data_IF_692757434214
#
_entry.id   IF_692757434214
#
_cell.length_a   1.000
_cell.length_b   1.000
_cell.length_c   1.000
_cell.angle_alpha   90.00
_cell.angle_beta   90.00
_cell.angle_gamma   90.00
#
_symmetry.space_group_name_H-M   'P 1'
#
loop_
_entity.id
_entity.type
_entity.pdbx_description
1 polymer ?
#
# COMPACT_ATOMS: atom_id res chain seq x y z
N UNK A 1 -10.58 -45.37 18.24
CA UNK A 1 -9.94 -43.64 18.64
C UNK A 1 -9.00 -43.85 17.65
N UNK A 2 -9.33 -43.04 15.98
CA UNK A 2 -8.70 -43.10 15.30
C UNK A 2 -7.65 -41.69 15.25
N UNK A 3 -6.09 -41.58 15.87
CA UNK A 3 -5.80 -40.69 15.71
C UNK A 3 -5.08 -40.80 13.89
N UNK A 4 -5.82 -39.81 13.98
CA UNK A 4 -4.90 -38.76 12.75
C UNK A 4 -3.43 -38.55 12.57
N UNK A 5 -2.77 -39.21 11.84
CA UNK A 5 -1.20 -39.10 11.96
C UNK A 5 -1.28 -37.88 10.99
N UNK A 6 -0.92 -36.88 11.38
CA UNK A 6 -0.72 -35.70 10.86
C UNK A 6 0.75 -35.90 10.11
N UNK A 7 0.59 -36.18 8.72
CA UNK A 7 1.86 -36.51 8.22
C UNK A 7 3.32 -35.03 8.29
N UNK A 8 3.96 -36.02 8.81
CA UNK A 8 5.87 -34.69 9.10
C UNK A 8 5.87 -34.10 7.73
N UNK A 9 5.55 -34.01 6.43
CA UNK A 9 6.03 -32.84 6.04
C UNK A 9 5.01 -32.12 5.75
N UNK A 10 3.72 -31.97 6.41
CA UNK A 10 2.86 -30.95 7.17
C UNK A 10 3.74 -30.45 7.89
N UNK A 11 4.50 -30.17 8.62
CA UNK A 11 5.25 -29.39 9.86
C UNK A 11 6.01 -28.57 9.39
N UNK A 12 7.08 -28.61 8.27
CA UNK A 12 8.14 -27.74 7.91
C UNK A 12 7.28 -26.82 7.07
N UNK A 13 6.39 -27.16 6.21
CA UNK A 13 5.92 -26.51 5.07
C UNK A 13 5.60 -24.73 5.32
N UNK A 14 6.11 -24.57 4.92
CA UNK A 14 5.66 -22.59 4.81
C UNK A 14 4.25 -22.49 4.27
N UNK A 15 3.43 -21.49 4.93
CA UNK A 15 1.81 -21.06 4.62
C UNK A 15 2.11 -21.25 3.38
N UNK A 16 2.70 -20.47 2.50
CA UNK A 16 2.33 -20.18 0.94
C UNK A 16 2.49 -21.57 0.23
N UNK A 17 3.63 -22.41 0.96
CA UNK A 17 3.70 -24.36 0.43
C UNK A 17 2.47 -24.74 0.66
N UNK A 18 1.73 -24.71 1.63
CA UNK A 18 0.50 -25.55 1.77
C UNK A 18 -0.72 -24.41 0.91
N UNK A 19 -0.74 -23.67 0.71
CA UNK A 19 -1.55 -22.58 -0.51
C UNK A 19 -1.40 -23.61 -1.70
N UNK A 20 -0.42 -23.41 -2.17
CA UNK A 20 0.57 -23.91 -3.50
C UNK A 20 0.13 -25.21 -3.67
N UNK A 21 0.03 -26.02 -2.72
CA UNK A 21 -0.46 -27.55 -3.33
C UNK A 21 -1.96 -28.00 -2.85
N UNK A 22 -2.84 -26.86 -2.05
CA UNK A 22 -4.04 -26.90 -1.86
C UNK A 22 -4.67 -26.14 -3.78
N UNK A 23 -3.45 -25.48 -4.44
CA UNK A 23 -4.20 -24.92 -5.68
C UNK A 23 -4.22 -25.52 -6.47
N UNK A 24 -4.69 -26.05 -7.20
CA UNK A 24 -4.74 -26.09 -8.87
C UNK A 24 -4.34 -25.75 -9.96
N UNK A 25 -3.06 -25.61 -10.23
CA UNK A 25 -2.32 -24.63 -10.67
C UNK A 25 -2.62 -25.52 -12.39
N UNK A 26 -2.50 -24.32 -13.47
CA UNK A 26 -2.39 -24.76 -15.11
C UNK A 26 -0.92 -24.84 -15.06
N UNK A 27 -1.33 -25.79 -16.53
CA UNK A 27 0.99 -25.93 -16.47
C UNK A 27 1.68 -24.96 -16.62
N UNK A 28 2.89 -25.05 -16.98
CA UNK A 28 4.14 -24.26 -16.30
C UNK A 28 4.14 -23.62 -17.91
N UNK A 29 3.55 -22.26 -17.68
CA UNK A 29 3.86 -20.76 -18.41
C UNK A 29 3.43 -19.91 -18.04
N UNK A 30 2.44 -18.88 -18.44
CA UNK A 30 2.41 -17.43 -18.24
C UNK A 30 1.03 -17.47 -17.01
N UNK A 31 -0.03 -18.35 -17.58
CA UNK A 31 -0.78 -18.81 -16.92
C UNK A 31 -0.10 -19.25 -15.33
N UNK A 32 0.64 -19.64 -15.51
CA UNK A 32 1.12 -20.77 -14.28
C UNK A 32 1.67 -19.69 -13.15
N UNK A 33 2.73 -19.04 -13.64
CA UNK A 33 2.72 -17.41 -13.15
C UNK A 33 1.44 -16.35 -12.36
N UNK A 34 0.55 -16.65 -13.51
CA UNK A 34 -0.51 -15.55 -12.83
C UNK A 34 -1.08 -16.55 -11.84
N UNK A 35 -1.43 -17.48 -11.61
CA UNK A 35 -2.15 -18.12 -10.73
C UNK A 35 -0.99 -18.23 -9.11
N UNK A 36 -0.25 -18.63 -9.42
CA UNK A 36 1.19 -18.53 -8.41
C UNK A 36 1.02 -16.88 -7.85
N UNK A 37 1.07 -16.24 -8.83
CA UNK A 37 1.31 -14.54 -8.41
C UNK A 37 0.04 -14.11 -6.94
N UNK A 38 -1.24 -14.99 -7.75
CA UNK A 38 -2.85 -14.79 -7.13
C UNK A 38 -2.53 -15.15 -5.40
N UNK A 39 -2.07 -16.55 -5.57
CA UNK A 39 -1.60 -17.14 -3.84
C UNK A 39 -0.82 -16.25 -3.27
N UNK A 40 0.49 -15.63 -4.14
CA UNK A 40 1.31 -14.95 -3.08
C UNK A 40 0.80 -13.34 -2.49
N UNK A 41 -0.42 -13.02 -3.02
CA UNK A 41 -0.76 -11.74 -2.65
C UNK A 41 -2.07 -12.44 -1.45
N UNK A 42 -2.30 -13.37 -0.93
CA UNK A 42 -2.97 -13.94 -0.10
C UNK A 42 -2.60 -13.31 1.00
N UNK A 43 -3.07 -12.42 1.73
CA UNK A 43 -2.69 -11.72 3.12
C UNK A 43 -2.37 -13.19 4.04
N UNK A 44 -1.55 -13.01 5.11
CA UNK A 44 -1.52 -14.15 6.09
C UNK A 44 -2.02 -14.23 7.04
N UNK A 45 -3.15 -15.09 7.42
CA UNK A 45 -3.89 -14.82 9.13
C UNK A 45 -3.32 -14.65 10.11
N UNK A 46 -1.50 -14.69 10.53
CA UNK A 46 -1.11 -14.18 11.35
C UNK A 46 -0.31 -12.70 11.59
N UNK A 47 -0.24 -11.96 10.41
CA UNK A 47 -0.14 -10.61 10.53
C UNK A 47 -0.42 -9.30 10.54
N UNK A 48 -1.62 -10.03 11.67
CA UNK A 48 -2.07 -8.77 12.56
C UNK A 48 -1.93 -9.01 14.41
N UNK A 49 -0.51 -8.91 15.05
CA UNK A 49 -0.49 -8.77 16.37
C UNK A 49 -0.93 -7.58 16.33
N UNK A 50 -2.11 -6.92 16.10
CA UNK A 50 -2.98 -5.96 16.61
C UNK A 50 -3.07 -5.70 18.51
N UNK A 51 -1.72 -6.16 18.77
CA UNK A 51 -2.29 -5.82 20.42
C UNK A 51 -1.69 -4.82 20.20
N UNK A 52 -1.97 -3.50 20.68
CA UNK A 52 -1.22 -2.05 21.04
C UNK A 52 -0.34 -2.25 22.01
N UNK A 53 0.88 -2.35 21.39
CA UNK A 53 1.86 -2.56 23.00
C UNK A 53 2.17 -1.06 23.53
N UNK A 54 2.14 -0.21 22.50
CA UNK A 54 2.33 1.21 22.98
C UNK A 54 1.30 2.17 22.72
N UNK A 55 -0.06 1.58 23.73
CA UNK A 55 -1.21 2.53 23.85
C UNK A 55 -1.20 3.87 23.84
N UNK A 56 0.05 4.70 24.62
CA UNK A 56 -0.36 5.93 24.95
C UNK A 56 0.45 6.91 23.58
N UNK A 57 1.90 6.54 23.09
CA UNK A 57 2.30 7.11 21.35
C UNK A 57 1.07 6.35 20.32
N UNK A 58 0.58 5.14 20.52
CA UNK A 58 -0.42 5.14 19.40
C UNK A 58 -2.06 5.77 19.34
N UNK A 59 -2.50 5.90 21.19
CA UNK A 59 -3.42 7.04 21.02
C UNK A 59 -2.96 8.39 20.63
N UNK A 60 -1.86 8.58 20.58
CA UNK A 60 -1.47 9.78 20.76
C UNK A 60 -1.25 10.21 18.84
N UNK A 61 -0.58 9.21 18.46
CA UNK A 61 -0.95 9.54 16.90
C UNK A 61 -2.14 9.28 16.70
N UNK A 62 -3.16 8.21 17.02
CA UNK A 62 -4.40 8.35 15.98
C UNK A 62 -5.27 9.56 16.19
N UNK A 63 -5.15 10.25 17.59
CA UNK A 63 -5.79 11.47 17.80
C UNK A 63 -5.75 12.48 17.08
N UNK A 64 -4.01 12.63 16.54
CA UNK A 64 -3.49 13.77 15.22
C UNK A 64 -3.80 13.56 14.00
N UNK A 65 -4.38 11.92 13.84
CA UNK A 65 -4.39 11.49 12.39
C UNK A 65 -3.29 11.63 11.40
N UNK A 66 -2.17 11.08 12.24
CA UNK A 66 -0.87 11.43 11.68
C UNK A 66 -0.23 12.32 11.65
N UNK A 67 -0.80 13.56 11.60
CA UNK A 67 -0.20 15.43 11.39
C UNK A 67 0.89 15.34 12.14
N UNK A 68 1.99 15.23 12.44
CA UNK A 68 3.07 15.45 13.56
C UNK A 68 3.46 16.37 13.55
N UNK A 69 3.28 17.13 12.62
CA UNK A 69 3.94 18.66 12.11
C UNK A 69 3.79 19.86 13.18
N UNK A 70 3.48 19.21 14.54
CA UNK A 70 2.74 20.06 15.52
C UNK A 70 4.04 19.85 16.49
N UNK A 71 4.72 21.25 17.13
CA UNK A 71 6.44 20.95 18.14
C UNK A 71 5.79 20.76 19.19
N UNK A 72 4.53 20.41 19.64
CA UNK A 72 3.79 20.03 20.83
C UNK A 72 4.34 18.63 21.19
N UNK A 73 4.06 17.76 20.06
CA UNK A 73 4.27 16.48 19.92
C UNK A 73 5.52 16.79 20.16
N UNK A 74 6.69 16.74 19.61
CA UNK A 74 7.85 16.81 19.33
C UNK A 74 8.76 16.54 21.55
N UNK A 75 8.11 17.78 22.08
CA UNK A 75 8.32 18.12 22.98
C UNK A 75 7.75 17.30 24.00
N UNK A 76 6.06 16.60 24.34
CA UNK A 76 5.94 15.30 24.29
C UNK A 76 6.44 14.03 24.63
N UNK A 77 7.87 14.04 23.91
CA UNK A 77 8.42 12.75 24.10
C UNK A 77 9.03 12.08 22.62
N UNK A 78 8.39 12.38 21.26
CA UNK A 78 8.68 11.89 20.23
C UNK A 78 9.98 12.36 19.71
N UNK A 79 10.92 13.16 19.73
CA UNK A 79 12.30 13.53 20.17
C UNK A 79 12.80 12.17 20.41
N UNK A 80 12.59 11.38 22.02
CA UNK A 80 13.23 10.39 22.39
C UNK A 80 12.82 9.70 21.55
N UNK A 81 11.77 8.71 20.67
CA UNK A 81 11.38 7.95 20.21
C UNK A 81 12.34 7.88 18.50
N UNK A 82 12.31 9.33 18.12
CA UNK A 82 13.20 9.59 16.78
C UNK A 82 14.20 9.18 16.98
N UNK A 83 14.86 9.92 17.71
CA UNK A 83 16.64 9.41 18.24
C UNK A 83 17.23 7.65 18.58
N UNK A 84 15.94 7.01 19.38
CA UNK A 84 16.54 5.65 19.39
C UNK A 84 16.31 5.09 17.61
N UNK A 85 14.83 5.49 16.90
CA UNK A 85 14.96 4.72 16.07
C UNK A 85 16.46 5.14 14.84
N UNK A 86 16.72 6.78 15.54
CA UNK A 86 17.66 6.98 14.26
C UNK A 86 19.43 6.59 14.64
N UNK A 87 19.81 6.07 16.05
CA UNK A 87 20.62 5.48 16.76
C UNK A 87 20.79 4.13 16.49
N UNK A 88 19.81 3.48 15.58
CA UNK A 88 19.52 1.86 15.43
C UNK A 88 19.57 1.36 16.54
N UNK A 89 18.75 2.05 17.23
CA UNK A 89 18.57 1.27 18.98
C UNK A 89 17.15 0.00 18.08
N UNK A 90 16.99 -1.00 18.41
CA UNK A 90 16.12 -2.50 18.56
C UNK A 90 14.42 -1.59 19.33
N UNK A 91 13.73 -1.73 18.50
CA UNK A 91 12.30 -0.99 19.28
C UNK A 91 12.21 -2.72 20.51
N UNK A 92 11.93 -2.31 21.61
CA UNK A 92 11.60 -3.01 21.93
C UNK A 92 10.08 -3.58 22.10
N UNK A 93 9.35 -2.46 21.51
CA UNK A 93 7.93 -3.15 21.34
C UNK A 93 7.47 -2.97 19.75
N UNK A 94 6.70 -3.74 18.91
CA UNK A 94 6.21 -3.86 17.50
C UNK A 94 5.22 -2.38 17.44
N UNK A 95 5.58 -1.85 16.95
CA UNK A 95 4.75 -0.72 16.37
C UNK A 95 4.39 -0.88 14.65
N UNK A 96 2.86 -0.74 14.61
CA UNK A 96 2.90 -0.45 13.09
C UNK A 96 3.55 0.32 12.17
N UNK A 97 3.80 -0.07 11.30
CA UNK A 97 5.05 0.64 10.15
C UNK A 97 3.92 2.29 9.56
N UNK A 98 3.44 2.10 9.59
CA UNK A 98 2.68 3.73 9.19
C UNK A 98 3.08 4.58 10.10
N UNK A 99 2.77 4.43 11.22
CA UNK A 99 3.30 4.89 12.41
C UNK A 99 4.90 5.61 12.86
N UNK A 100 5.71 4.25 12.52
CA UNK A 100 6.98 4.77 12.21
C UNK A 100 7.48 5.49 10.98
N UNK A 101 6.96 5.28 9.81
CA UNK A 101 7.33 6.28 8.80
C UNK A 101 6.76 7.73 9.81
N UNK A 102 5.40 8.10 9.87
CA UNK A 102 4.80 9.58 10.30
C UNK A 102 6.23 10.03 11.25
N UNK A 103 6.68 9.70 12.59
CA UNK A 103 7.54 9.74 13.01
C UNK A 103 8.98 9.90 12.15
N UNK A 104 9.39 9.00 11.42
CA UNK A 104 10.71 9.92 10.75
C UNK A 104 10.56 10.96 9.90
N UNK A 105 9.39 10.95 9.00
CA UNK A 105 9.04 12.18 8.34
C UNK A 105 9.10 13.35 9.51
N UNK A 106 8.48 13.37 10.46
CA UNK A 106 8.20 14.44 11.44
C UNK A 106 9.76 14.62 12.07
N UNK A 107 10.51 13.85 11.88
CA UNK A 107 12.23 14.03 12.42
C UNK A 107 12.70 14.85 11.39
N UNK A 108 12.88 14.46 9.97
CA UNK A 108 13.35 14.75 8.80
C UNK A 108 13.01 16.11 8.59
N UNK A 109 11.31 16.09 8.99
CA UNK A 109 10.86 17.87 9.08
C UNK A 109 11.60 18.81 10.16
N UNK A 110 12.58 18.24 11.32
CA UNK A 110 12.78 18.79 12.15
C UNK A 110 14.09 19.44 12.18
N UNK A 111 15.27 18.63 11.95
CA UNK A 111 16.31 18.12 11.57
C UNK A 111 16.23 19.17 9.98
N UNK A 112 15.47 19.67 9.17
CA UNK A 112 15.75 20.39 8.19
C UNK A 112 15.80 19.60 7.06
N UNK A 113 16.11 18.14 7.30
CA UNK A 113 16.18 17.08 6.03
C UNK A 113 15.52 17.27 5.09
N UNK A 114 14.00 17.61 5.32
CA UNK A 114 12.63 17.57 4.70
C UNK A 114 12.07 18.87 4.48
N UNK A 115 12.23 19.34 3.52
CA UNK A 115 11.28 20.71 3.73
C UNK A 115 9.66 20.93 4.13
N UNK A 116 9.11 21.84 4.68
CA UNK A 116 7.73 21.66 4.93
C UNK A 116 7.04 22.09 4.21
N UNK A 117 5.90 21.43 3.88
CA UNK A 117 5.03 21.66 2.58
C UNK A 117 5.35 21.55 1.57
N UNK A 118 6.42 21.07 0.78
CA UNK A 118 6.73 20.48 -0.34
C UNK A 118 5.78 19.11 -0.78
N UNK A 119 5.36 19.26 -1.98
CA UNK A 119 4.46 18.37 -2.96
C UNK A 119 5.94 17.59 -3.67
N UNK A 120 5.79 16.19 -3.40
CA UNK A 120 6.76 15.19 -4.07
C UNK A 120 6.23 15.75 -5.31
N UNK A 121 7.72 16.11 -6.40
CA UNK A 121 7.30 15.60 -7.89
C UNK A 121 6.98 14.38 -8.84
N UNK A 122 5.64 14.10 -9.22
CA UNK A 122 5.78 12.78 -9.55
C UNK A 122 7.10 12.02 -10.16
N UNK A 123 7.64 10.79 -9.68
CA UNK A 123 9.19 10.45 -10.18
C UNK A 123 8.35 9.64 -11.60
N UNK A 124 9.92 9.88 -12.33
CA UNK A 124 9.36 9.56 -14.19
C UNK A 124 9.15 7.95 -14.04
N UNK A 125 9.14 7.27 -12.84
CA UNK A 125 8.45 6.03 -13.27
C UNK A 125 6.88 6.05 -12.71
N UNK A 126 6.28 6.88 -12.67
CA UNK A 126 4.54 7.20 -12.57
C UNK A 126 4.79 7.62 -13.47
N UNK A 127 4.95 8.84 -14.32
CA UNK A 127 5.06 9.16 -15.80
C UNK A 127 4.56 8.36 -16.80
N UNK A 128 5.54 7.26 -16.96
CA UNK A 128 5.45 5.85 -17.56
C UNK A 128 4.47 4.91 -17.49
N UNK A 129 3.72 5.24 -16.24
CA UNK A 129 2.10 4.22 -16.19
C UNK A 129 1.23 5.38 -16.84
N UNK A 130 1.31 6.64 -16.52
CA UNK A 130 0.05 7.35 -17.42
C UNK A 130 -0.01 7.58 -18.85
N UNK A 131 1.25 7.15 -19.14
CA UNK A 131 1.32 7.21 -21.14
C UNK A 131 1.41 5.55 -21.30
N UNK A 132 1.08 4.46 -20.46
CA UNK A 132 1.17 3.17 -20.36
C UNK A 132 -0.66 2.63 -20.97
N UNK A 133 -1.64 3.13 -20.18
CA UNK A 133 -2.93 3.01 -20.14
C UNK A 133 -3.28 2.92 -21.97
N UNK A 134 -4.02 1.57 -22.27
CA UNK A 134 -4.16 1.63 -23.69
C UNK A 134 -5.95 2.43 -23.63
N UNK A 135 -5.91 3.43 -23.97
CA UNK A 135 -6.93 4.01 -24.41
C UNK A 135 -8.17 3.14 -25.23
N UNK A 136 -8.87 2.20 -24.93
CA UNK A 136 -9.70 1.44 -25.67
C UNK A 136 -10.98 0.90 -24.88
N UNK A 137 -12.56 1.93 -24.99
CA UNK A 137 -13.56 1.19 -24.35
C UNK A 137 -13.99 2.57 -25.21
N UNK A 138 -14.28 2.75 -26.26
CA UNK A 138 -15.75 2.92 -27.00
C UNK A 138 -16.13 4.33 -26.45
N UNK A 139 -16.49 5.04 -26.87
CA UNK A 139 -17.27 5.94 -28.28
C UNK A 139 -18.88 5.44 -27.70
N UNK A 140 -19.26 7.23 -28.02
CA UNK A 140 -20.92 7.54 -28.78
C UNK A 140 -20.69 8.44 -29.36
N UNK A 141 -20.59 8.37 -30.83
CA UNK A 141 -21.23 9.45 -31.54
C UNK A 141 -22.22 9.20 -32.05
N UNK A 142 -23.27 10.03 -31.72
CA UNK A 142 -24.77 9.67 -31.90
C UNK A 142 -25.02 11.24 -32.44
N UNK A 143 -24.82 11.18 -34.21
CA UNK A 143 -25.65 11.95 -35.21
C UNK A 143 -26.91 11.80 -35.28
N UNK A 144 -27.42 12.91 -35.29
CA UNK A 144 -29.12 12.73 -36.25
C UNK A 144 -29.62 13.98 -35.95
N UNK A 145 -29.04 14.68 -37.29
CA UNK A 145 -30.22 14.91 -38.34
C UNK A 145 -31.58 16.05 -38.30
N UNK A 146 -30.83 17.42 -38.79
CA UNK A 146 -31.94 17.43 -39.95
C UNK A 146 -31.62 18.73 -41.26
N UNK A 147 -31.72 18.08 -42.01
CA UNK A 147 -31.62 18.67 -43.81
C UNK A 147 -32.51 19.69 -43.41
N UNK A 148 -32.55 20.67 -44.02
CA UNK A 148 -33.53 21.71 -44.95
C UNK A 148 -32.86 22.60 -45.86
N UNK A 149 -32.63 21.60 -47.55
CA UNK A 149 -33.03 22.32 -48.57
C UNK A 149 -33.87 23.78 -48.68
N UNK A 150 -33.59 24.88 -48.92
CA UNK A 150 -33.94 25.76 -49.68
C UNK A 150 -33.39 26.50 -50.96
N UNK A 151 -32.95 26.42 -51.63
CA UNK A 151 -32.53 27.74 -52.69
C UNK A 151 -33.28 28.70 -52.77
N UNK A 152 -32.89 29.56 -53.25
CA UNK A 152 -33.52 30.59 -54.16
C UNK A 152 -31.96 31.48 -54.89
N UNK A 153 -32.21 31.52 -55.92
CA UNK A 153 -31.15 32.97 -56.69
C UNK A 153 -32.21 33.51 -56.80
N UNK A 154 -31.57 35.08 -57.03
CA UNK A 154 -32.41 36.49 -57.51
C UNK A 154 -32.52 37.61 -56.59
N UNK A 155 -31.73 38.26 -57.03
CA UNK A 155 -31.60 39.80 -57.94
C UNK A 155 -30.43 40.22 -58.50
#
# INVERSE_FOLDING_TARGET
>A
MNNLEVPDHLRTKSHFELLLEAANLPEPGLAHFIARQRLWRIPRPHASTTRPQHLVLERFLKRRGGRIDSDEAWRAGLDKVWKGITSGAKLKQNMPLTYLVQILQAGWIQDGTWPRGHVVQPSDDELVQAAVLPSSASQSVTSLVTNTCTGEEQE
#
